data_IF_458009369216
#
_entry.id   IF_458009369216
#
_cell.length_a   1.000
_cell.length_b   1.000
_cell.length_c   1.000
_cell.angle_alpha   90.00
_cell.angle_beta   90.00
_cell.angle_gamma   90.00
#
_symmetry.space_group_name_H-M   'P 1'
#
loop_
_entity.id
_entity.type
_entity.pdbx_description
1 polymer ?
#
# COMPACT_ATOMS: atom_id res chain seq x y z
N UNK A 1 9.55 -2.03 3.30
CA UNK A 1 8.07 -1.95 2.69
C UNK A 1 8.12 -2.40 1.00
N UNK A 2 7.53 -3.33 1.08
CA UNK A 2 7.77 -3.73 -0.47
C UNK A 2 5.95 -3.32 -1.01
N UNK A 3 5.78 -2.92 -2.51
CA UNK A 3 4.66 -2.79 -3.02
C UNK A 3 5.00 -3.76 -4.01
N UNK A 4 3.37 -4.82 -3.94
CA UNK A 4 3.74 -5.79 -5.20
C UNK A 4 2.26 -5.99 -5.83
N UNK A 5 2.87 -5.52 -7.51
CA UNK A 5 1.26 -5.52 -8.01
C UNK A 5 1.77 -7.14 -8.89
N UNK A 6 -0.11 -7.68 -8.92
CA UNK A 6 -0.63 -8.94 -9.13
C UNK A 6 -1.55 -8.53 -10.45
N UNK A 7 -1.12 -9.51 -11.29
CA UNK A 7 -1.70 -9.38 -12.78
C UNK A 7 -1.83 -10.40 -12.96
N UNK A 8 -3.28 -10.75 -13.56
CA UNK A 8 -3.93 -12.25 -14.14
C UNK A 8 -4.43 -13.04 -12.83
N UNK A 9 -4.66 -11.95 -11.60
CA UNK A 9 -5.41 -12.69 -10.40
C UNK A 9 -6.46 -13.45 -10.89
N UNK A 10 -7.18 -14.28 -10.19
CA UNK A 10 -8.42 -15.16 -10.14
C UNK A 10 -9.46 -13.64 -9.23
N UNK A 11 -10.71 -13.25 -9.77
CA UNK A 11 -11.58 -13.31 -8.96
C UNK A 11 -12.14 -14.23 -8.27
N UNK A 12 -11.86 -14.40 -6.81
CA UNK A 12 -12.26 -15.19 -5.77
C UNK A 12 -10.90 -16.09 -5.78
N UNK A 13 -9.93 -16.07 -6.06
CA UNK A 13 -8.97 -16.47 -5.90
C UNK A 13 -7.66 -16.29 -4.14
N UNK A 14 -6.72 -16.81 -4.11
CA UNK A 14 -6.20 -16.91 -2.62
C UNK A 14 -5.71 -15.40 -2.45
N UNK A 15 -5.10 -14.54 -3.70
CA UNK A 15 -4.45 -12.86 -3.19
C UNK A 15 -5.70 -11.94 -2.99
N UNK A 16 -7.22 -12.79 -3.73
CA UNK A 16 -8.21 -12.02 -3.47
C UNK A 16 -8.48 -12.08 -1.94
N UNK A 17 -8.95 -13.08 -1.15
CA UNK A 17 -9.51 -13.24 -0.10
C UNK A 17 -8.24 -12.61 0.66
N UNK A 18 -7.30 -12.97 0.41
CA UNK A 18 -6.39 -12.01 1.73
C UNK A 18 -6.66 -10.55 1.27
N UNK A 19 -6.41 -9.99 0.41
CA UNK A 19 -7.04 -8.34 0.09
C UNK A 19 -8.42 -8.31 1.08
N UNK A 20 -9.12 -8.86 0.99
CA UNK A 20 -10.49 -8.91 1.72
C UNK A 20 -10.29 -8.95 3.07
N UNK A 21 -9.83 -9.89 4.03
CA UNK A 21 -9.02 -9.72 5.12
C UNK A 21 -8.56 -8.55 5.75
N UNK A 22 -7.49 -8.21 4.69
CA UNK A 22 -6.67 -6.56 4.96
C UNK A 22 -7.82 -5.60 5.02
N UNK A 23 -8.30 -5.97 4.46
CA UNK A 23 -9.43 -4.59 4.20
C UNK A 23 -10.25 -4.90 5.82
N UNK A 24 -10.50 -5.51 6.19
CA UNK A 24 -11.24 -5.83 7.08
C UNK A 24 -10.74 -5.64 8.34
N UNK A 25 -9.71 -6.31 8.42
CA UNK A 25 -8.74 -5.62 9.48
C UNK A 25 -8.50 -4.45 9.96
N UNK A 26 -8.39 -4.00 8.65
CA UNK A 26 -8.19 -1.77 8.45
C UNK A 26 -9.15 -1.77 9.06
N UNK A 27 -10.75 -1.92 8.44
CA UNK A 27 -11.72 -1.49 8.79
C UNK A 27 -11.84 -1.42 10.67
N UNK A 28 -11.31 -2.50 11.20
CA UNK A 28 -11.47 -2.93 12.73
C UNK A 28 -10.46 -1.59 13.27
N UNK A 29 -9.61 -1.39 12.91
CA UNK A 29 -8.03 -0.99 13.46
C UNK A 29 -8.72 0.76 13.16
N UNK A 30 -9.47 0.90 11.99
CA UNK A 30 -9.97 2.34 12.37
C UNK A 30 -11.02 2.74 13.17
N UNK A 31 -11.74 1.71 13.52
CA UNK A 31 -12.71 1.53 14.39
C UNK A 31 -12.07 1.95 15.84
N UNK A 32 -11.44 1.50 15.98
CA UNK A 32 -10.62 1.67 17.54
C UNK A 32 -9.87 2.30 17.56
N UNK A 33 -9.35 3.30 16.05
CA UNK A 33 -8.70 4.66 16.44
C UNK A 33 -9.78 5.83 16.95
N UNK A 34 -11.06 5.77 15.87
CA UNK A 34 -12.17 6.15 16.15
C UNK A 34 -12.74 6.38 17.66
N UNK A 35 -13.01 5.45 18.25
CA UNK A 35 -13.58 5.07 19.65
C UNK A 35 -12.01 5.75 20.41
N UNK A 36 -10.90 5.58 20.34
CA UNK A 36 -9.86 6.12 21.07
C UNK A 36 -10.04 7.38 21.11
N UNK A 37 -10.02 7.50 19.95
CA UNK A 37 -10.43 9.75 19.62
C UNK A 37 -11.34 9.90 20.21
N UNK A 38 -12.76 9.55 20.44
CA UNK A 38 -13.88 10.03 21.19
C UNK A 38 -13.23 10.03 22.50
N UNK A 39 -13.30 8.88 23.06
CA UNK A 39 -12.49 8.59 24.82
C UNK A 39 -11.72 9.66 24.90
N UNK A 40 -11.01 10.56 23.98
CA UNK A 40 -10.13 11.76 24.73
C UNK A 40 -10.91 13.11 24.24
N UNK A 41 -12.38 13.20 24.08
CA UNK A 41 -12.82 14.30 23.61
C UNK A 41 -13.16 14.39 22.13
N UNK A 42 -12.64 13.77 21.63
CA UNK A 42 -13.05 14.19 19.93
C UNK A 42 -14.51 14.01 19.58
N UNK A 43 -14.97 14.75 19.01
CA UNK A 43 -16.11 14.58 18.12
C UNK A 43 -16.71 14.52 17.03
N UNK A 44 -17.68 13.53 16.34
CA UNK A 44 -17.96 13.21 15.04
C UNK A 44 -19.47 13.16 15.27
N UNK A 45 -20.17 13.58 13.93
CA UNK A 45 -21.20 13.30 13.91
C UNK A 45 -21.42 11.83 13.48
N UNK A 46 -22.35 11.37 14.06
CA UNK A 46 -23.24 10.02 13.91
C UNK A 46 -23.04 9.29 12.30
N UNK A 47 -23.99 10.62 11.66
CA UNK A 47 -23.44 10.44 10.05
C UNK A 47 -22.46 10.58 9.48
N UNK A 48 -21.74 11.26 9.73
CA UNK A 48 -20.34 11.14 8.87
C UNK A 48 -19.40 9.48 9.49
N UNK A 49 -19.66 9.01 10.29
CA UNK A 49 -18.90 7.98 10.88
C UNK A 49 -19.76 6.56 9.85
N UNK A 50 -20.80 6.88 10.02
CA UNK A 50 -21.86 5.97 9.32
C UNK A 50 -21.28 5.88 7.66
N UNK A 51 -21.36 7.37 7.08
CA UNK A 51 -20.57 7.22 5.56
C UNK A 51 -18.99 6.66 5.17
N UNK A 52 -18.57 7.17 6.42
CA UNK A 52 -16.90 6.69 6.63
C UNK A 52 -17.10 5.06 6.43
N UNK A 53 -17.93 4.62 7.36
CA UNK A 53 -17.58 2.86 7.58
C UNK A 53 -18.78 2.34 6.12
N UNK A 54 -19.84 2.84 5.95
CA UNK A 54 -20.35 2.51 4.03
C UNK A 54 -19.34 2.39 2.93
N UNK A 55 -18.44 2.87 3.06
CA UNK A 55 -17.21 3.04 2.35
C UNK A 55 -17.06 1.46 2.19
N UNK A 56 -17.53 0.17 1.40
CA UNK A 56 -17.02 -0.87 1.40
C UNK A 56 -16.09 -0.93 -0.23
N UNK A 57 -15.30 -0.31 -1.15
CA UNK A 57 -15.36 -0.51 -2.24
C UNK A 57 -13.56 -0.45 -2.40
N UNK A 58 -13.28 0.31 -0.74
CA UNK A 58 -11.93 0.43 -0.79
C UNK A 58 -11.62 0.58 0.47
N UNK A 59 -10.13 0.22 1.31
CA UNK A 59 -9.33 -0.10 2.50
C UNK A 59 -9.72 1.34 2.87
N UNK A 60 -9.55 1.39 3.96
CA UNK A 60 -9.99 2.72 5.32
C UNK A 60 -8.51 2.69 5.67
N UNK A 61 -8.06 4.04 5.89
CA UNK A 61 -6.90 4.49 6.29
C UNK A 61 -6.79 5.42 7.33
N UNK A 62 -5.54 6.10 8.23
CA UNK A 62 -5.74 6.80 8.53
C UNK A 62 -5.91 8.45 8.25
N UNK A 63 -5.87 8.75 6.42
CA UNK A 63 -6.01 9.78 6.10
C UNK A 63 -7.17 9.83 5.94
N UNK A 64 -8.66 8.77 5.75
CA UNK A 64 -9.62 9.36 5.99
C UNK A 64 -10.15 10.03 7.04
N UNK A 65 -9.59 9.20 8.67
CA UNK A 65 -9.54 9.91 9.62
C UNK A 65 -9.13 11.23 9.57
N UNK A 66 -7.86 11.73 9.40
CA UNK A 66 -7.31 12.74 9.18
C UNK A 66 -8.25 14.12 8.49
N UNK A 67 -8.70 13.45 7.04
CA UNK A 67 -9.56 14.40 6.50
C UNK A 67 -10.90 14.82 7.08
N UNK A 68 -11.50 13.81 8.25
CA UNK A 68 -12.63 13.97 9.41
C UNK A 68 -12.24 14.89 10.42
N UNK A 69 -10.96 14.98 11.12
CA UNK A 69 -10.31 15.97 12.39
C UNK A 69 -10.20 17.35 11.12
N UNK A 70 -10.18 17.05 10.45
CA UNK A 70 -9.82 18.34 9.81
C UNK A 70 -10.95 19.10 9.43
N UNK A 71 -12.22 18.33 9.28
CA UNK A 71 -13.55 18.82 8.99
C UNK A 71 -14.04 19.21 10.13
N UNK A 72 -13.80 18.57 11.29
CA UNK A 72 -13.97 19.30 12.34
C UNK A 72 -13.10 20.18 13.38
N UNK A 73 -12.55 20.82 12.39
CA UNK A 73 -11.57 21.57 12.87
C UNK A 73 -10.68 21.55 13.86
N UNK A 74 -10.20 20.19 14.09
CA UNK A 74 -9.79 19.47 15.55
C UNK A 74 -7.63 19.62 14.83
N UNK A 75 -7.76 19.67 13.45
CA UNK A 75 -6.83 20.14 12.61
C UNK A 75 -6.74 21.06 11.23
N UNK A 76 -5.66 21.76 11.31
CA UNK A 76 -5.68 23.03 10.09
C UNK A 76 -5.34 21.58 8.20
N UNK A 77 -4.86 20.68 8.75
CA UNK A 77 -4.60 20.01 7.39
C UNK A 77 -4.71 18.88 7.64
N UNK A 78 -4.77 17.74 6.77
CA UNK A 78 -4.27 16.34 6.96
C UNK A 78 -3.03 16.17 7.41
N UNK A 79 -2.02 16.50 6.48
CA UNK A 79 -0.73 16.26 7.14
C UNK A 79 -0.61 16.72 8.56
N UNK A 80 -1.03 17.86 9.32
CA UNK A 80 -1.14 17.96 10.86
C UNK A 80 -1.83 16.83 11.20
N UNK A 81 -3.19 16.85 10.95
CA UNK A 81 -3.87 15.55 11.82
C UNK A 81 -2.74 14.21 11.90
N UNK A 82 -2.37 14.00 10.37
CA UNK A 82 -1.80 12.77 10.35
C UNK A 82 -0.66 12.83 11.36
N UNK A 83 0.01 13.60 11.26
CA UNK A 83 1.90 13.50 12.03
C UNK A 83 1.61 13.97 13.43
N UNK A 84 0.14 14.44 13.50
CA UNK A 84 0.46 14.94 15.35
C UNK A 84 -0.68 13.85 15.95
N UNK A 85 -1.90 14.41 15.53
CA UNK A 85 -2.96 13.84 16.54
C UNK A 85 -2.88 12.10 16.08
N UNK A 86 -2.11 11.81 14.90
CA UNK A 86 -2.78 10.13 14.25
C UNK A 86 -1.27 9.66 14.25
N UNK A 87 -0.70 10.52 14.82
CA UNK A 87 1.58 9.58 14.67
C UNK A 87 1.19 8.63 15.98
N UNK A 88 0.29 8.15 16.72
CA UNK A 88 0.84 7.19 17.80
C UNK A 88 0.21 6.23 17.10
N UNK A 89 -0.67 6.01 15.96
CA UNK A 89 -1.55 4.97 15.89
C UNK A 89 -0.77 4.29 14.20
N UNK A 90 -0.83 3.31 14.79
CA UNK A 90 0.37 2.13 13.76
C UNK A 90 -0.61 0.83 13.23
N UNK A 91 -1.16 1.48 11.87
CA UNK A 91 -1.78 0.37 11.22
C UNK A 91 -1.36 -0.35 10.65
N UNK A 92 -0.23 -0.06 9.53
CA UNK A 92 0.40 -0.08 8.69
C UNK A 92 1.13 -1.73 9.21
N UNK A 93 1.87 -1.56 10.19
CA UNK A 93 2.68 -2.35 10.78
C UNK A 93 1.38 -3.64 11.19
N UNK A 94 0.62 -3.70 11.64
CA UNK A 94 -0.41 -4.70 12.05
C UNK A 94 -1.18 -5.25 11.03
N UNK A 95 -1.10 -5.10 9.93
CA UNK A 95 -1.89 -5.85 8.97
C UNK A 95 -0.84 -5.80 7.69
N UNK A 96 0.22 -6.11 7.35
CA UNK A 96 1.21 -6.31 6.77
C UNK A 96 1.23 -7.96 6.56
N UNK A 97 1.41 -8.62 5.32
CA UNK A 97 1.77 -9.65 4.79
C UNK A 97 3.27 -10.08 4.23
N UNK A 98 3.83 -11.36 4.31
CA UNK A 98 5.00 -11.57 4.16
C UNK A 98 4.78 -11.49 2.32
N UNK A 99 6.15 -11.22 2.11
CA UNK A 99 6.31 -11.01 0.69
C UNK A 99 6.03 -12.48 0.12
N UNK A 100 6.47 -13.37 0.54
CA UNK A 100 6.62 -14.66 0.24
C UNK A 100 5.37 -15.26 -0.01
N UNK A 101 4.46 -15.00 1.12
CA UNK A 101 3.22 -15.57 1.10
C UNK A 101 2.06 -14.67 0.06
N UNK A 102 2.54 -13.14 -0.32
CA UNK A 102 1.92 -12.62 -1.40
C UNK A 102 2.11 -13.74 -2.88
N UNK A 103 3.36 -13.67 -2.98
CA UNK A 103 4.23 -14.02 -4.17
C UNK A 103 3.39 -15.30 -4.21
N UNK A 104 3.30 -15.98 -3.38
CA UNK A 104 2.54 -17.90 -3.68
C UNK A 104 0.96 -17.74 -4.07
N UNK A 105 0.53 -16.90 -3.47
CA UNK A 105 -0.76 -16.71 -3.43
C UNK A 105 -1.20 -16.02 -5.23
N UNK A 106 -0.30 -15.43 -5.82
CA UNK A 106 -0.62 -14.74 -6.59
C UNK A 106 0.10 -15.25 -7.88
N UNK A 107 0.79 -16.46 -7.57
CA UNK A 107 1.23 -17.91 -8.54
C UNK A 107 0.45 -19.07 -8.55
N UNK A 108 -0.60 -19.28 -7.49
CA UNK A 108 -1.92 -20.13 -7.18
C UNK A 108 -3.19 -19.77 -7.91
N UNK A 109 -2.83 -18.57 -7.96
CA UNK A 109 -4.03 -17.70 -9.46
C UNK A 109 -3.48 -17.77 -10.33
N UNK A 110 -2.26 -18.86 -10.79
CA UNK A 110 -1.39 -18.66 -12.29
C UNK A 110 -1.12 -16.88 -12.90
N UNK A 111 -0.70 -16.25 -11.78
CA UNK A 111 -0.39 -14.26 -11.80
C UNK A 111 0.66 -14.05 -12.17
N UNK A 112 0.86 -13.03 -12.47
CA UNK A 112 1.96 -12.71 -12.49
C UNK A 112 2.86 -11.50 -11.52
N UNK A 113 3.63 -11.70 -10.51
CA UNK A 113 4.28 -10.96 -9.38
C UNK A 113 5.13 -9.99 -9.66
N UNK A 114 5.13 -8.63 -9.91
CA UNK A 114 6.20 -7.09 -10.25
C UNK A 114 6.14 -6.47 -9.00
N UNK A 115 7.23 -6.25 -8.99
CA UNK A 115 7.47 -5.36 -8.07
C UNK A 115 7.20 -3.83 -8.67
N UNK A 116 6.81 -2.88 -7.75
CA UNK A 116 6.53 -1.73 -7.30
C UNK A 116 7.41 -0.96 -7.33
N UNK A 117 7.31 0.21 -8.69
CA UNK A 117 8.11 1.34 -8.58
C UNK A 117 9.61 1.28 -7.57
N UNK A 118 10.46 0.73 -7.60
CA UNK A 118 11.85 0.21 -7.13
C UNK A 118 13.01 1.36 -6.97
N UNK A 119 12.43 2.05 -7.22
CA UNK A 119 13.49 3.87 -7.47
C UNK A 119 13.04 4.38 -5.72
N UNK A 120 12.17 4.18 -5.03
CA UNK A 120 11.09 3.93 -4.37
C UNK A 120 11.88 3.47 -2.82
N UNK A 121 11.98 2.24 -3.17
CA UNK A 121 13.04 1.42 -2.16
C UNK A 121 14.24 2.11 -2.16
N UNK A 122 14.92 2.50 -3.09
CA UNK A 122 16.11 2.68 -3.15
C UNK A 122 16.42 4.14 -2.29
N UNK A 123 15.47 4.95 -2.75
CA UNK A 123 15.29 6.44 -2.51
C UNK A 123 15.03 6.50 -0.65
N UNK A 124 14.29 5.55 -0.29
CA UNK A 124 13.89 5.48 0.89
C UNK A 124 14.85 4.82 1.86
N UNK A 125 15.21 3.79 1.37
CA UNK A 125 15.90 2.48 2.52
C UNK A 125 17.82 2.67 1.92
N UNK A 126 18.08 3.40 1.21
CA UNK A 126 19.47 3.16 0.86
C UNK A 126 19.72 1.99 0.07
N UNK A 127 19.12 0.96 -0.40
CA UNK A 127 19.00 -0.04 -0.91
C UNK A 127 19.54 0.00 -2.11
N UNK A 128 20.38 -0.75 -2.59
CA UNK A 128 20.43 -0.94 -3.94
C UNK A 128 19.71 -1.86 -4.56
N UNK A 129 18.95 -1.86 -5.64
CA UNK A 129 17.62 -3.05 -5.99
C UNK A 129 18.43 -4.48 -5.96
N UNK A 130 19.59 -4.05 -7.06
CA UNK A 130 20.13 -5.47 -7.15
C UNK A 130 21.14 -6.12 -5.93
N UNK A 131 20.82 -5.58 -4.43
CA UNK A 131 21.64 -6.10 -3.94
C UNK A 131 20.10 -6.88 -2.87
N UNK A 132 19.23 -6.85 -3.38
CA UNK A 132 17.85 -8.10 -3.06
C UNK A 132 17.26 -8.19 -4.24
N UNK A 133 17.21 -8.29 -5.26
CA UNK A 133 16.46 -8.54 -6.58
C UNK A 133 16.46 -10.19 -6.45
N UNK A 134 17.76 -10.84 -6.45
CA UNK A 134 17.41 -12.42 -6.62
C UNK A 134 16.98 -13.06 -5.15
N UNK A 135 17.16 -12.21 -4.00
CA UNK A 135 16.09 -13.11 -3.11
C UNK A 135 14.74 -12.68 -3.04
N UNK A 136 14.55 -11.58 -3.95
CA UNK A 136 13.26 -10.81 -4.96
C UNK A 136 12.51 -12.51 -5.63
N UNK A 137 13.14 -12.34 -6.82
CA UNK A 137 12.90 -13.45 -7.62
C UNK A 137 12.96 -14.62 -7.02
N UNK A 138 13.86 -15.85 -5.91
CA UNK A 138 13.71 -16.84 -5.07
C UNK A 138 12.29 -16.53 -4.61
N UNK A 139 11.38 -15.94 -4.13
CA UNK A 139 10.04 -15.64 -3.26
C UNK A 139 9.34 -15.50 -4.49
N UNK A 140 9.56 -15.47 -5.71
CA UNK A 140 8.61 -15.41 -6.73
C UNK A 140 7.97 -14.02 -7.35
N UNK A 141 9.32 -13.11 -7.24
CA UNK A 141 8.86 -12.15 -8.43
C UNK A 141 9.32 -12.12 -9.91
N UNK A 142 8.71 -12.19 -11.01
CA UNK A 142 9.13 -11.96 -12.17
C UNK A 142 9.21 -11.29 -12.92
N UNK A 143 8.81 -9.72 -12.56
CA UNK A 143 9.26 -8.06 -13.16
C UNK A 143 9.68 -7.21 -11.67
N UNK A 144 9.36 -6.04 -12.92
CA UNK A 144 9.60 -4.62 -12.02
C UNK A 144 9.08 -3.46 -12.66
N UNK A 145 8.54 -2.38 -12.15
CA UNK A 145 8.04 -1.63 -12.83
C UNK A 145 9.13 -0.36 -13.06
N UNK A 146 9.16 -0.27 -13.93
CA UNK A 146 10.47 0.57 -14.69
C UNK A 146 9.63 1.60 -15.26
N UNK A 147 8.31 1.83 -15.73
CA UNK A 147 8.41 3.06 -16.19
C UNK A 147 7.19 3.39 -15.13
N UNK A 148 7.33 4.54 -14.00
CA UNK A 148 6.62 5.37 -12.96
C UNK A 148 7.15 6.66 -12.68
N UNK A 149 5.93 7.32 -12.58
CA UNK A 149 5.95 8.83 -12.55
C UNK A 149 6.87 9.27 -11.32
N UNK A 150 7.54 8.53 -10.46
CA UNK A 150 8.49 8.69 -9.69
C UNK A 150 9.99 8.53 -9.96
N UNK A 151 10.00 7.98 -11.19
CA UNK A 151 11.38 7.32 -11.80
C UNK A 151 11.95 8.72 -12.63
N UNK A 152 13.17 9.12 -12.23
CA UNK A 152 13.77 9.89 -13.21
C UNK A 152 14.19 9.19 -14.62
N UNK A 153 14.79 9.87 -15.82
CA UNK A 153 14.88 9.21 -16.62
C UNK A 153 16.27 8.05 -16.98
N UNK A 154 16.89 8.96 -15.86
CA UNK A 154 18.29 7.84 -15.70
C UNK A 154 18.17 6.68 -14.55
N UNK A 155 16.83 6.57 -13.47
CA UNK A 155 16.11 5.30 -13.24
C UNK A 155 15.58 4.98 -14.33
N UNK A 156 15.15 4.80 -15.24
CA UNK A 156 14.04 4.29 -16.28
C UNK A 156 15.48 3.78 -17.12
N UNK A 157 16.45 4.28 -17.69
CA UNK A 157 17.21 3.94 -18.58
C UNK A 157 17.94 2.60 -17.60
N UNK A 158 18.31 2.73 -16.28
CA UNK A 158 18.85 1.70 -15.75
C UNK A 158 17.86 0.61 -14.73
N UNK A 159 16.85 1.07 -14.88
CA UNK A 159 15.81 -0.26 -14.77
C UNK A 159 15.95 -1.07 -15.58
N UNK A 160 15.60 -0.89 -16.83
CA UNK A 160 15.68 -1.33 -18.11
C UNK A 160 16.72 -2.43 -18.52
N UNK A 161 18.09 -2.07 -18.15
CA UNK A 161 18.72 -2.39 -18.20
C UNK A 161 18.90 -3.97 -17.06
N UNK A 162 18.80 -3.52 -16.29
CA UNK A 162 18.72 -4.64 -14.96
C UNK A 162 17.53 -5.90 -15.49
N UNK A 163 16.19 -5.06 -15.97
CA UNK A 163 15.28 -6.02 -16.45
C UNK A 163 15.65 -6.88 -17.59
N UNK A 164 16.18 -6.42 -18.18
CA UNK A 164 16.81 -7.43 -19.40
C UNK A 164 18.13 -8.16 -18.96
N UNK A 165 18.97 -7.91 -18.69
CA UNK A 165 19.81 -8.75 -17.72
C UNK A 165 19.44 -9.75 -17.14
N UNK A 166 18.95 -9.66 -16.41
CA UNK A 166 17.80 -10.22 -15.57
C UNK A 166 16.65 -11.16 -16.28
N UNK A 167 16.35 -10.60 -17.16
CA UNK A 167 14.68 -11.30 -17.58
C UNK A 167 13.93 -11.34 -17.01
N UNK A 168 13.64 -10.19 -16.25
CA UNK A 168 12.43 -9.59 -15.77
C UNK A 168 11.68 -9.02 -16.78
N UNK A 169 10.22 -9.41 -16.10
CA UNK A 169 9.49 -8.71 -16.60
C UNK A 169 9.52 -6.72 -17.04
N UNK A 170 8.70 -6.52 -17.68
CA UNK A 170 9.13 -4.93 -17.76
C UNK A 170 7.46 -4.24 -17.22
N UNK A 171 7.05 -3.53 -16.73
CA UNK A 171 5.85 -2.80 -16.78
C UNK A 171 5.57 -1.65 -16.13
N UNK A 172 4.89 -0.69 -16.12
CA UNK A 172 4.46 0.91 -16.18
C UNK A 172 3.50 1.19 -15.19
N UNK A 173 3.44 1.96 -14.48
CA UNK A 173 2.34 2.64 -13.69
C UNK A 173 2.30 4.04 -13.07
N UNK A 174 1.44 4.81 -12.91
CA UNK A 174 1.14 5.95 -12.65
C UNK A 174 1.41 6.18 -11.03
N UNK A 175 1.40 4.90 -9.99
CA UNK A 175 1.18 5.36 -8.76
C UNK A 175 -0.11 5.88 -8.28
N UNK A 176 -1.19 6.47 -9.26
CA UNK A 176 -2.69 7.27 -8.59
C UNK A 176 -2.94 6.62 -7.87
N UNK A 177 -3.66 7.74 -6.76
CA UNK A 177 -3.95 7.02 -5.47
C UNK A 177 -5.44 7.85 -5.32
N UNK A 178 -5.61 8.73 -6.51
CA UNK A 178 -7.03 9.24 -6.39
C UNK A 178 -6.41 10.75 -5.60
N UNK A 179 -7.59 11.70 -6.09
CA UNK A 179 -7.00 13.53 -5.61
C UNK A 179 -8.23 13.29 -4.00
#
# INVERSE_FOLDING_TARGET
KLHLLGYGIEKDGGIYHMCEDIKSKKRELIHGIIDSLIARGYRFDKKDLEMLFSMNDKALTKVDIARLLVKYGEARSVNEAYNTILAPYKIGSKVRAEASVVTSLIKEDNGICILAHPGDIEKKYGIDILDILDDLRKIGIDGIEVFNSKHTPEDVVRFLKIAKERSLLITGGSDYHGM
#
